data_IF_374740724706
#
_entry.id   IF_374740724706
#
_cell.length_a   1.000
_cell.length_b   1.000
_cell.length_c   1.000
_cell.angle_alpha   90.00
_cell.angle_beta   90.00
_cell.angle_gamma   90.00
#
_symmetry.space_group_name_H-M   'P 1'
#
loop_
_entity.id
_entity.type
_entity.pdbx_description
1 polymer ?
#
# COMPACT_ATOMS: atom_id res chain seq x y z
N UNK A 1 -14.91 23.86 -18.60
CA UNK A 1 -16.05 22.87 -18.68
C UNK A 1 -15.08 21.89 -17.52
N UNK A 2 -13.77 21.93 -17.87
CA UNK A 2 -12.30 20.98 -17.15
C UNK A 2 -12.66 21.51 -15.46
N UNK A 3 -12.33 22.79 -15.90
CA UNK A 3 -12.17 23.79 -14.42
C UNK A 3 -13.61 23.81 -13.62
N UNK A 4 -14.78 23.59 -14.00
CA UNK A 4 -15.97 23.18 -13.49
C UNK A 4 -16.16 21.48 -12.53
N UNK A 5 -15.31 21.07 -13.34
CA UNK A 5 -14.99 19.22 -13.13
C UNK A 5 -14.21 19.37 -11.54
N UNK A 6 -13.07 20.09 -11.71
CA UNK A 6 -12.10 20.14 -10.94
C UNK A 6 -13.14 20.55 -9.33
N UNK A 7 -13.50 22.30 -9.79
CA UNK A 7 -14.37 22.46 -8.48
C UNK A 7 -15.45 21.77 -8.08
N UNK A 8 -16.24 20.97 -9.03
CA UNK A 8 -17.15 19.79 -8.17
C UNK A 8 -16.02 18.69 -7.62
N UNK A 9 -15.03 18.16 -8.25
CA UNK A 9 -14.17 16.72 -7.37
C UNK A 9 -13.75 17.85 -5.91
N UNK A 10 -13.40 19.26 -6.04
CA UNK A 10 -12.75 19.80 -4.67
C UNK A 10 -13.76 19.90 -3.94
N UNK A 11 -15.42 20.61 -4.07
CA UNK A 11 -16.75 20.42 -3.46
C UNK A 11 -16.96 19.07 -2.70
N UNK A 12 -16.43 18.27 -3.29
CA UNK A 12 -16.89 16.67 -3.06
C UNK A 12 -15.92 16.62 -1.90
N UNK A 13 -14.35 16.87 -2.57
CA UNK A 13 -13.29 16.49 -1.40
C UNK A 13 -13.60 17.29 -0.14
N UNK A 14 -14.23 18.59 0.13
CA UNK A 14 -14.45 19.46 0.77
C UNK A 14 -15.48 19.14 1.89
N UNK A 15 -16.58 18.49 1.31
CA UNK A 15 -17.64 17.47 1.68
C UNK A 15 -17.20 16.68 2.59
N UNK A 16 -16.08 15.93 2.49
CA UNK A 16 -15.71 14.73 2.72
C UNK A 16 -14.46 14.84 3.96
N UNK A 17 -14.84 16.01 4.73
CA UNK A 17 -14.23 15.90 5.97
C UNK A 17 -14.93 16.61 7.03
N UNK A 18 -15.59 15.51 8.05
CA UNK A 18 -15.95 15.76 9.07
C UNK A 18 -17.73 15.50 8.99
N UNK A 19 -18.59 14.71 9.42
CA UNK A 19 -17.98 13.50 10.47
C UNK A 19 -19.04 12.39 10.42
N UNK A 20 -18.75 10.84 10.55
CA UNK A 20 -19.28 9.75 11.29
C UNK A 20 -18.09 9.32 12.18
N UNK A 21 -16.89 9.98 12.70
CA UNK A 21 -15.96 9.73 14.18
C UNK A 21 -17.65 9.33 15.09
N UNK A 22 -18.33 8.56 14.60
CA UNK A 22 -18.38 7.13 15.53
C UNK A 22 -17.61 6.47 15.31
N UNK A 23 -16.10 6.51 15.82
CA UNK A 23 -15.30 5.50 15.97
C UNK A 23 -15.57 4.05 15.86
N UNK A 24 -16.39 3.39 15.14
CA UNK A 24 -17.02 2.38 15.01
C UNK A 24 -15.81 0.98 15.93
N UNK A 25 -16.14 0.86 17.32
CA UNK A 25 -14.95 0.07 17.71
C UNK A 25 -14.16 -1.23 17.01
N UNK A 26 -15.10 -1.58 16.13
CA UNK A 26 -14.53 -2.38 15.04
C UNK A 26 -13.54 -2.34 14.35
N UNK A 27 -13.16 -0.77 13.94
CA UNK A 27 -12.60 -0.69 12.79
C UNK A 27 -10.68 -0.64 13.07
N UNK A 28 -10.61 -0.40 14.57
CA UNK A 28 -9.02 -1.00 15.38
C UNK A 28 -8.77 -2.20 15.04
N UNK A 29 -9.91 -3.08 15.35
CA UNK A 29 -9.29 -4.57 15.64
C UNK A 29 -9.29 -5.36 14.30
N UNK A 30 -10.09 -4.31 12.86
CA UNK A 30 -10.26 -4.57 12.15
C UNK A 30 -8.73 -4.29 11.34
N UNK A 31 -8.35 -3.00 11.24
CA UNK A 31 -7.00 -2.90 10.69
C UNK A 31 -5.94 -3.47 11.40
N UNK A 32 -6.01 -3.82 12.63
CA UNK A 32 -4.87 -4.89 13.36
C UNK A 32 -4.87 -5.90 12.84
N UNK A 33 -6.05 -6.71 12.48
CA UNK A 33 -6.02 -8.17 12.17
C UNK A 33 -5.35 -7.54 10.39
N UNK A 34 -5.91 -6.51 9.38
CA UNK A 34 -5.50 -6.42 8.35
C UNK A 34 -3.83 -6.43 8.01
N UNK A 35 -3.50 -5.31 9.06
CA UNK A 35 -1.86 -5.38 9.22
C UNK A 35 -0.91 -6.80 9.33
N UNK A 36 -1.89 -7.40 10.78
CA UNK A 36 -0.98 -8.60 10.80
C UNK A 36 -0.91 -9.90 9.19
N UNK A 37 -2.27 -9.63 8.50
CA UNK A 37 -2.50 -10.29 7.72
C UNK A 37 -1.57 -9.90 6.30
N UNK A 38 -0.93 -8.54 6.40
CA UNK A 38 -0.39 -8.13 4.93
C UNK A 38 1.58 -8.40 5.08
N UNK A 39 1.67 -8.20 7.16
CA UNK A 39 2.67 -8.77 7.65
C UNK A 39 3.11 -9.75 7.02
N UNK A 40 2.50 -11.14 7.27
CA UNK A 40 2.31 -12.28 7.01
C UNK A 40 2.55 -12.70 5.71
N UNK A 41 1.57 -12.15 4.64
CA UNK A 41 1.59 -12.23 3.27
C UNK A 41 3.41 -11.92 2.49
N UNK A 42 3.38 -10.61 2.92
CA UNK A 42 4.91 -10.18 2.81
C UNK A 42 6.03 -10.80 3.37
N UNK A 43 5.65 -11.72 4.00
CA UNK A 43 6.84 -13.10 4.73
C UNK A 43 6.65 -14.28 3.35
N UNK A 44 5.66 -14.36 2.92
CA UNK A 44 5.20 -15.57 2.09
C UNK A 44 6.31 -15.12 0.62
N UNK A 45 7.14 -16.35 0.20
CA UNK A 45 7.82 -16.87 -0.75
C UNK A 45 6.76 -16.95 -2.12
N UNK A 46 5.31 -17.33 -1.82
CA UNK A 46 4.22 -17.62 -2.61
C UNK A 46 4.13 -16.43 -3.22
N UNK A 47 3.74 -14.93 -2.31
CA UNK A 47 3.27 -13.42 -2.15
C UNK A 47 4.85 -12.74 -3.01
N UNK A 48 5.82 -12.88 -2.60
CA UNK A 48 7.25 -12.63 -3.16
C UNK A 48 6.96 -12.70 -4.63
N UNK A 49 6.88 -14.20 -5.22
CA UNK A 49 6.89 -14.44 -6.80
C UNK A 49 5.58 -13.90 -7.46
N UNK A 50 4.49 -13.96 -7.13
CA UNK A 50 3.54 -12.88 -7.17
C UNK A 50 3.93 -11.84 -7.60
N UNK A 51 4.49 -11.10 -6.47
CA UNK A 51 5.05 -9.63 -6.98
C UNK A 51 5.74 -8.70 -7.29
N UNK A 52 7.19 -10.21 -8.07
CA UNK A 52 8.36 -10.28 -8.70
C UNK A 52 7.53 -10.22 -10.13
N UNK A 53 6.40 -10.80 -10.17
CA UNK A 53 5.98 -10.85 -11.46
C UNK A 53 5.14 -9.86 -11.76
N UNK A 54 4.43 -9.02 -11.26
CA UNK A 54 3.86 -7.72 -11.16
C UNK A 54 4.42 -7.31 -12.04
N UNK A 55 5.67 -6.70 -10.85
CA UNK A 55 6.78 -5.75 -11.22
C UNK A 55 6.99 -6.42 -12.74
N UNK A 56 7.56 -7.53 -13.09
CA UNK A 56 8.42 -7.86 -14.29
C UNK A 56 7.32 -7.61 -15.39
N UNK A 57 6.20 -7.21 -15.10
CA UNK A 57 4.68 -6.89 -16.46
C UNK A 57 5.43 -5.07 -16.28
N UNK A 58 5.15 -4.63 -15.41
CA UNK A 58 6.04 -3.15 -15.45
C UNK A 58 6.94 -3.18 -15.76
N UNK A 59 8.70 -3.51 -15.37
CA UNK A 59 9.45 -3.61 -16.23
C UNK A 59 9.38 -3.91 -17.92
N UNK A 60 8.25 -4.55 -18.75
CA UNK A 60 7.95 -4.62 -19.76
C UNK A 60 7.32 -3.26 -20.94
N UNK A 61 6.76 -2.62 -19.77
CA UNK A 61 6.22 -1.21 -20.07
C UNK A 61 7.47 -0.20 -20.01
N UNK A 62 8.70 -0.26 -19.35
CA UNK A 62 9.84 0.28 -19.74
C UNK A 62 10.53 0.32 -20.70
N UNK A 63 11.40 1.57 -21.40
CA UNK A 63 12.14 1.06 -22.84
C UNK A 63 12.35 -0.08 -22.52
N UNK A 64 13.27 -0.50 -23.78
CA UNK A 64 13.77 -1.63 -24.02
C UNK A 64 15.10 -1.68 -23.16
N UNK A 65 15.93 -0.39 -23.66
CA UNK A 65 17.63 0.13 -22.71
C UNK A 65 17.70 -0.71 -21.11
N UNK A 66 16.28 -0.14 -20.69
CA UNK A 66 16.20 -0.10 -19.18
C UNK A 66 15.47 -1.79 -18.77
N UNK A 67 15.01 -2.19 -19.76
CA UNK A 67 13.69 -3.63 -19.51
C UNK A 67 14.70 -4.75 -18.66
N UNK A 68 16.09 -5.12 -18.78
CA UNK A 68 17.32 -6.18 -18.54
C UNK A 68 17.58 -5.22 -17.30
N UNK A 69 17.76 -4.57 -16.72
CA UNK A 69 17.88 -3.62 -15.34
C UNK A 69 16.82 -3.40 -15.00
N UNK A 70 16.00 -3.48 -14.60
CA UNK A 70 14.65 -3.42 -14.01
C UNK A 70 14.27 -4.83 -13.72
N UNK A 71 14.11 -5.44 -14.92
CA UNK A 71 14.01 -7.65 -14.31
C UNK A 71 15.37 -7.72 -13.36
N UNK A 72 16.56 -7.72 -13.46
CA UNK A 72 17.12 -7.97 -12.88
C UNK A 72 17.05 -7.16 -11.56
N UNK A 73 16.83 -6.06 -11.32
CA UNK A 73 16.81 -5.28 -10.22
C UNK A 73 15.90 -5.65 -9.14
N UNK A 74 14.49 -6.23 -9.70
CA UNK A 74 13.49 -7.19 -9.46
C UNK A 74 13.77 -8.30 -8.37
N UNK A 75 14.59 -9.28 -9.01
CA UNK A 75 14.79 -10.29 -8.78
C UNK A 75 15.60 -10.28 -7.75
N UNK A 76 16.95 -9.19 -7.65
CA UNK A 76 18.19 -8.83 -6.85
C UNK A 76 17.49 -7.95 -5.29
N UNK A 77 16.30 -7.52 -5.64
CA UNK A 77 16.01 -6.57 -4.62
C UNK A 77 14.76 -7.02 -4.32
N UNK A 78 13.65 -7.26 -5.17
CA UNK A 78 12.47 -7.74 -4.52
C UNK A 78 12.57 -8.06 -2.78
N UNK A 79 13.04 -9.88 -3.11
CA UNK A 79 12.82 -10.24 -1.41
C UNK A 79 13.01 -9.71 -0.31
N UNK A 80 14.32 -8.85 -0.23
CA UNK A 80 15.05 -7.85 0.62
C UNK A 80 13.61 -6.60 0.49
N UNK A 81 13.15 -5.90 -0.45
CA UNK A 81 12.39 -5.16 -0.24
C UNK A 81 10.82 -5.28 0.66
N UNK A 82 10.84 -6.55 0.41
CA UNK A 82 9.17 -6.80 0.85
C UNK A 82 9.46 -7.55 2.17
N UNK A 83 10.65 -8.06 2.65
CA UNK A 83 10.47 -8.49 4.18
C UNK A 83 11.02 -6.65 4.58
N UNK A 84 11.95 -5.34 4.26
CA UNK A 84 11.49 -4.17 4.87
C UNK A 84 10.34 -4.03 4.91
N UNK A 85 9.32 -4.00 3.74
CA UNK A 85 7.99 -3.89 4.12
C UNK A 85 7.07 -4.03 5.15
N UNK A 86 7.57 -5.47 5.37
CA UNK A 86 6.86 -6.57 6.30
C UNK A 86 6.88 -5.76 7.97
N UNK A 87 8.42 -5.80 8.18
CA UNK A 87 8.64 -5.46 9.20
C UNK A 87 8.61 -4.12 9.70
N UNK A 88 8.68 -2.98 8.30
CA UNK A 88 7.61 -1.35 8.85
C UNK A 88 6.25 -1.49 9.54
N UNK A 89 5.61 -2.60 8.50
CA UNK A 89 4.51 -2.53 9.17
C UNK A 89 4.14 -2.83 10.71
N UNK A 90 5.14 -4.07 11.06
CA UNK A 90 5.57 -3.95 12.79
C UNK A 90 5.51 -2.81 13.38
N UNK A 91 6.40 -2.45 12.96
CA UNK A 91 6.93 -1.01 13.76
C UNK A 91 6.69 -0.28 13.44
N UNK A 92 6.02 0.02 12.57
CA UNK A 92 5.39 2.16 12.80
C UNK A 92 4.16 1.73 12.97
N UNK A 93 3.24 1.01 13.38
CA UNK A 93 2.02 0.59 13.75
C UNK A 93 0.90 1.88 13.25
N UNK A 94 0.69 0.98 11.86
CA UNK A 94 0.04 1.87 10.95
C UNK A 94 -1.32 2.17 11.39
N UNK A 95 -2.29 1.30 12.01
CA UNK A 95 -3.72 1.68 12.78
C UNK A 95 -3.37 3.08 13.88
N UNK A 96 -2.51 3.28 14.43
CA UNK A 96 -2.07 4.28 15.32
C UNK A 96 -2.02 5.66 14.50
N UNK A 97 -1.22 5.40 13.62
CA UNK A 97 -0.55 6.56 12.87
C UNK A 97 -2.28 6.94 12.04
N UNK A 98 -2.90 6.51 11.82
CA UNK A 98 -3.98 6.67 11.00
C UNK A 98 -4.64 6.91 11.62
N UNK A 99 -4.56 7.44 13.12
CA UNK A 99 -5.63 7.70 14.14
C UNK A 99 -7.23 6.86 13.96
N UNK A 100 -7.13 5.00 13.58
CA UNK A 100 -8.12 4.33 13.33
C UNK A 100 -8.23 3.68 14.87
N UNK A 101 -6.43 3.57 15.82
CA UNK A 101 -6.57 3.22 17.27
C UNK A 101 -6.25 3.81 17.92
N UNK A 102 -7.09 4.18 19.26
CA UNK A 102 -6.66 5.04 20.17
C UNK A 102 -5.20 4.83 20.48
N UNK A 103 -4.27 5.09 20.51
CA UNK A 103 -3.12 5.02 21.43
C UNK A 103 -2.66 4.52 22.71
#
# INVERSE_FOLDING_TARGET
>A
MKFLILIFFVILALSVSAEETNTDPTLCPLCQEFMKFLEKELESTEVDKWLENEIEKFCSLVPPEQATVCKGSVELYGPVVFKILADNIAALRPCDKIGVCDN
#
